data_IF_820434269914
#
_entry.id   IF_820434269914
#
_cell.length_a   1.000
_cell.length_b   1.000
_cell.length_c   1.000
_cell.angle_alpha   90.00
_cell.angle_beta   90.00
_cell.angle_gamma   90.00
#
_symmetry.space_group_name_H-M   'P 1'
#
loop_
_entity.id
_entity.type
_entity.pdbx_description
1 polymer ?
#
# COMPACT_ATOMS: atom_id res chain seq x y z
N UNK A 1 57.25 24.41 -7.27
CA UNK A 1 58.18 25.26 -5.96
C UNK A 1 56.96 25.45 -5.57
N UNK A 2 56.16 25.16 -5.24
CA UNK A 2 54.91 25.12 -4.19
C UNK A 2 54.74 23.68 -3.60
N UNK A 3 54.70 22.86 -2.40
CA UNK A 3 54.63 22.05 -2.17
C UNK A 3 55.57 22.02 -0.69
N UNK A 4 54.85 22.59 0.39
CA UNK A 4 55.60 22.18 1.67
C UNK A 4 54.35 22.65 3.04
N UNK A 5 53.40 23.73 2.44
CA UNK A 5 53.04 24.69 3.72
C UNK A 5 51.37 24.24 4.11
N UNK A 6 51.14 22.63 3.23
CA UNK A 6 49.45 22.26 3.70
C UNK A 6 50.15 21.21 4.83
N UNK A 7 51.15 20.78 5.10
CA UNK A 7 51.29 20.02 6.09
C UNK A 7 51.50 20.52 7.47
N UNK A 8 51.37 21.45 7.63
CA UNK A 8 51.85 22.13 9.07
C UNK A 8 50.58 22.74 9.83
N UNK A 9 49.14 23.04 9.11
CA UNK A 9 47.87 23.10 9.46
C UNK A 9 47.11 21.89 10.31
N UNK A 10 47.21 20.98 9.62
CA UNK A 10 47.10 19.68 10.18
C UNK A 10 47.75 18.48 11.43
N UNK A 11 48.86 19.63 11.61
CA UNK A 11 49.73 18.65 12.72
C UNK A 11 49.23 19.72 14.21
N UNK A 12 48.63 21.16 13.94
CA UNK A 12 48.57 21.73 14.96
C UNK A 12 46.88 21.04 15.30
N UNK A 13 46.62 20.00 14.85
CA UNK A 13 44.99 19.89 15.42
C UNK A 13 45.19 18.57 16.35
N UNK A 14 46.21 17.91 16.10
CA UNK A 14 46.36 17.08 17.65
C UNK A 14 47.28 17.51 18.41
N UNK A 15 46.60 17.96 19.81
CA UNK A 15 46.87 18.17 21.01
C UNK A 15 46.91 17.10 21.51
N UNK A 16 47.19 15.66 20.88
CA UNK A 16 47.33 14.20 21.49
C UNK A 16 48.23 13.89 22.89
N UNK A 17 48.19 14.60 23.93
CA UNK A 17 48.61 13.69 24.98
C UNK A 17 48.08 14.03 26.65
N UNK A 18 47.38 14.94 26.86
CA UNK A 18 46.94 15.30 27.84
C UNK A 18 45.50 14.81 28.31
N UNK A 19 44.69 14.40 27.19
CA UNK A 19 43.14 14.59 27.60
C UNK A 19 42.16 13.25 27.59
N UNK A 20 42.28 12.25 27.73
CA UNK A 20 41.59 11.38 28.06
C UNK A 20 41.80 10.91 29.60
N UNK A 21 40.59 10.97 30.01
CA UNK A 21 40.69 9.97 31.60
C UNK A 21 41.40 8.74 31.53
N UNK A 22 41.87 8.49 32.90
CA UNK A 22 42.71 7.14 32.35
C UNK A 22 41.57 5.85 32.45
N UNK A 23 40.36 5.90 32.12
CA UNK A 23 39.25 5.16 31.72
C UNK A 23 39.45 5.36 30.43
N UNK A 24 39.78 5.87 29.75
CA UNK A 24 39.36 6.10 28.20
C UNK A 24 37.48 6.67 27.55
N UNK A 25 37.17 7.17 29.41
CA UNK A 25 35.68 7.90 28.65
C UNK A 25 36.22 8.77 28.66
N UNK A 26 35.09 9.93 27.62
CA UNK A 26 34.94 11.07 27.13
C UNK A 26 33.79 11.87 28.67
N UNK A 27 34.90 13.24 28.66
CA UNK A 27 34.50 14.20 29.86
C UNK A 27 33.07 14.98 29.59
N UNK A 28 31.98 15.42 30.31
CA UNK A 28 31.14 15.82 29.93
C UNK A 28 30.97 17.28 29.00
N UNK A 29 32.52 17.49 29.65
CA UNK A 29 32.87 18.65 28.34
C UNK A 29 32.90 18.96 27.22
N UNK A 30 33.46 17.71 26.77
CA UNK A 30 33.98 17.22 25.42
C UNK A 30 32.42 16.25 24.52
N UNK A 31 31.76 15.79 25.29
CA UNK A 31 30.75 15.24 25.20
C UNK A 31 29.73 15.79 24.25
N UNK A 32 29.55 17.31 24.27
CA UNK A 32 28.98 17.83 23.15
C UNK A 32 29.86 18.15 21.77
N UNK A 33 31.37 18.58 22.06
CA UNK A 33 32.43 18.72 20.63
C UNK A 33 31.44 17.11 19.60
N UNK A 34 32.15 16.26 20.60
CA UNK A 34 32.00 14.81 19.84
C UNK A 34 30.70 14.32 19.16
N UNK A 35 29.77 14.77 19.90
CA UNK A 35 28.13 14.29 19.15
C UNK A 35 28.42 15.69 17.64
N UNK A 36 29.07 16.74 17.86
CA UNK A 36 28.99 17.25 16.13
C UNK A 36 29.93 16.37 15.02
N UNK A 37 31.09 15.61 15.70
CA UNK A 37 31.69 14.88 14.85
C UNK A 37 30.79 13.61 14.40
N UNK A 38 29.90 13.10 15.06
CA UNK A 38 29.14 12.46 15.04
C UNK A 38 27.67 12.44 14.00
N UNK A 39 27.16 13.94 14.10
CA UNK A 39 26.47 14.71 13.37
C UNK A 39 27.24 14.78 11.88
N UNK A 40 28.00 15.04 12.11
CA UNK A 40 28.96 15.33 10.68
C UNK A 40 29.32 14.08 10.10
N UNK A 41 29.84 13.33 10.47
CA UNK A 41 29.63 11.97 10.09
C UNK A 41 28.19 11.36 9.17
N UNK A 42 27.35 11.28 9.70
CA UNK A 42 26.37 11.14 9.71
C UNK A 42 25.88 11.77 8.36
N UNK A 43 26.01 13.52 8.10
CA UNK A 43 25.17 13.82 7.16
C UNK A 43 26.31 14.01 5.73
N UNK A 44 27.44 13.62 6.41
CA UNK A 44 28.84 12.82 5.47
C UNK A 44 28.45 11.73 4.19
N UNK A 45 27.86 11.08 5.11
CA UNK A 45 27.08 9.04 4.97
C UNK A 45 26.02 9.96 4.11
N UNK A 46 24.83 10.48 4.76
CA UNK A 46 23.43 10.29 4.17
C UNK A 46 23.17 11.42 3.27
N UNK A 47 23.71 12.67 3.67
CA UNK A 47 23.28 13.73 2.91
C UNK A 47 21.60 14.04 3.23
N UNK A 48 21.64 15.26 2.63
CA UNK A 48 20.10 15.75 3.26
C UNK A 48 19.24 15.47 2.53
N UNK A 49 18.76 14.41 1.41
CA UNK A 49 17.85 14.62 0.80
C UNK A 49 17.44 12.84 0.67
N UNK A 50 17.96 12.42 1.39
CA UNK A 50 18.03 10.46 0.98
C UNK A 50 17.07 10.26 1.10
N UNK A 51 15.87 10.58 1.69
CA UNK A 51 14.86 9.87 1.84
C UNK A 51 14.13 10.27 0.69
N UNK A 52 14.27 10.62 -0.47
CA UNK A 52 13.47 11.54 -1.42
C UNK A 52 14.24 9.88 -2.98
N UNK A 53 15.46 9.78 -2.13
CA UNK A 53 16.63 9.23 -3.44
C UNK A 53 16.50 7.84 -3.03
N UNK A 54 15.98 7.68 -1.49
CA UNK A 54 16.16 6.30 -1.28
C UNK A 54 14.32 5.52 -1.91
N UNK A 55 13.76 6.41 -1.42
CA UNK A 55 12.14 6.61 -2.12
C UNK A 55 12.14 5.84 -2.98
N UNK A 56 12.60 6.57 -3.88
CA UNK A 56 12.31 6.17 -5.41
C UNK A 56 13.33 4.82 -5.99
N UNK A 57 14.78 4.80 -5.45
CA UNK A 57 15.51 3.77 -6.10
C UNK A 57 14.34 2.44 -5.16
N UNK A 58 14.40 2.90 -4.16
CA UNK A 58 13.41 1.17 -4.15
C UNK A 58 12.21 1.06 -5.08
N UNK A 59 11.69 2.13 -5.13
CA UNK A 59 9.98 2.29 -6.40
C UNK A 59 10.73 1.87 -8.01
N UNK A 60 12.27 1.82 -7.85
CA UNK A 60 12.40 1.65 -9.53
C UNK A 60 12.90 -0.14 -9.33
N UNK A 61 13.54 -0.48 -8.23
CA UNK A 61 13.99 -1.80 -7.74
C UNK A 61 13.21 -2.88 -7.66
N UNK A 62 12.57 -2.46 -6.63
CA UNK A 62 11.51 -3.58 -6.02
C UNK A 62 9.74 -3.39 -6.86
N UNK A 63 9.75 -1.61 -6.34
CA UNK A 63 8.20 -1.98 -6.25
C UNK A 63 7.61 -2.20 -7.77
N UNK A 64 8.05 -1.40 -8.87
CA UNK A 64 7.68 -2.01 -10.52
C UNK A 64 7.52 -2.98 -10.88
N UNK A 65 9.04 -4.08 -11.00
CA UNK A 65 8.83 -5.55 -10.95
C UNK A 65 7.63 -6.08 -9.87
N UNK A 66 7.26 -5.70 -8.84
CA UNK A 66 6.18 -6.42 -7.71
C UNK A 66 5.13 -6.31 -8.93
N UNK A 67 4.87 -4.87 -8.81
CA UNK A 67 3.59 -4.70 -9.49
C UNK A 67 3.13 -5.03 -11.00
N UNK A 68 4.18 -5.49 -11.33
CA UNK A 68 4.10 -6.26 -13.31
C UNK A 68 4.05 -7.84 -13.05
N UNK A 69 4.47 -8.23 -11.64
CA UNK A 69 4.47 -9.63 -11.73
C UNK A 69 3.07 -10.02 -10.90
N UNK A 70 2.69 -8.69 -10.01
CA UNK A 70 0.87 -9.17 -9.46
C UNK A 70 -0.19 -8.97 -10.42
N UNK A 71 0.28 -8.10 -11.94
CA UNK A 71 -0.63 -8.58 -12.69
C UNK A 71 -1.29 -9.69 -13.00
N UNK A 72 -2.59 -9.84 -13.43
CA UNK A 72 -3.14 -11.14 -13.65
C UNK A 72 -2.50 -11.06 -15.10
N UNK A 73 -2.59 -12.75 -15.37
CA UNK A 73 -2.00 -12.45 -16.83
C UNK A 73 -3.49 -12.44 -17.98
N UNK A 74 -3.57 -12.07 -19.11
CA UNK A 74 -4.46 -11.58 -19.94
C UNK A 74 -4.97 -12.62 -20.79
N UNK A 75 -6.01 -12.95 -20.28
CA UNK A 75 -6.40 -14.61 -20.77
C UNK A 75 -7.64 -13.53 -22.18
N UNK A 76 -7.44 -14.01 -23.30
CA UNK A 76 -8.25 -13.54 -24.54
C UNK A 76 -8.92 -14.83 -25.14
N UNK A 77 -10.27 -14.76 -24.86
CA UNK A 77 -10.85 -15.73 -26.19
C UNK A 77 -11.38 -15.64 -26.99
N UNK A 78 -11.84 -15.02 -28.40
CA UNK A 78 -12.88 -14.91 -29.21
C UNK A 78 -13.74 -15.87 -28.76
N UNK A 79 -14.95 -15.23 -28.78
CA UNK A 79 -16.43 -15.92 -29.29
C UNK A 79 -16.37 -16.92 -29.92
N UNK A 80 -17.33 -18.25 -29.71
CA UNK A 80 -17.02 -19.16 -30.50
C UNK A 80 -18.27 -18.26 -31.54
N UNK A 81 -17.79 -18.05 -33.04
CA UNK A 81 -18.96 -18.25 -34.13
C UNK A 81 -19.51 -19.76 -34.74
N UNK A 82 -20.73 -19.45 -34.57
CA UNK A 82 -21.30 -21.14 -35.00
C UNK A 82 -21.83 -20.49 -36.39
N UNK A 83 -20.42 -20.84 -37.60
CA UNK A 83 -20.69 -20.95 -39.18
C UNK A 83 -21.27 -22.16 -39.29
N UNK A 84 -22.13 -22.35 -39.61
CA UNK A 84 -22.91 -23.60 -40.00
C UNK A 84 -21.31 -25.01 -40.80
N UNK A 85 -22.15 -26.12 -39.44
CA UNK A 85 -21.34 -27.23 -39.54
C UNK A 85 -19.90 -27.03 -38.85
N UNK A 86 -18.83 -26.72 -38.50
CA UNK A 86 -17.92 -27.11 -37.67
C UNK A 86 -17.43 -26.26 -36.39
N UNK A 87 -17.65 -26.73 -35.46
CA UNK A 87 -17.32 -26.29 -33.98
C UNK A 87 -15.99 -25.98 -34.22
N UNK A 88 -15.35 -24.68 -35.02
CA UNK A 88 -14.45 -24.51 -34.22
C UNK A 88 -13.99 -23.49 -33.19
N UNK A 89 -13.78 -23.89 -32.26
CA UNK A 89 -13.48 -23.31 -30.64
C UNK A 89 -12.44 -22.34 -31.26
N UNK A 90 -12.08 -21.34 -30.90
CA UNK A 90 -11.26 -19.98 -31.15
C UNK A 90 -10.22 -20.27 -30.23
N UNK A 91 -8.80 -20.21 -30.38
CA UNK A 91 -7.38 -20.15 -30.16
C UNK A 91 -7.92 -19.00 -28.38
N UNK A 92 -7.00 -19.86 -27.56
CA UNK A 92 -7.18 -19.23 -26.00
C UNK A 92 -6.03 -18.35 -26.45
N UNK A 93 -5.48 -16.96 -26.12
CA UNK A 93 -4.43 -16.47 -26.22
C UNK A 93 -3.76 -16.30 -24.49
N UNK A 94 -2.54 -16.49 -23.69
CA UNK A 94 -2.20 -16.14 -22.60
C UNK A 94 -1.46 -15.23 -23.01
N UNK A 95 -1.08 -14.33 -22.07
CA UNK A 95 0.14 -12.92 -22.03
C UNK A 95 0.46 -12.92 -20.97
N UNK A 96 1.55 -12.62 -20.28
CA UNK A 96 2.29 -12.75 -19.36
C UNK A 96 2.80 -11.91 -19.68
N UNK A 97 3.28 -10.77 -18.46
CA UNK A 97 4.53 -10.16 -18.43
C UNK A 97 5.45 -10.26 -17.17
N UNK A 98 6.82 -10.90 -17.79
CA UNK A 98 7.87 -11.47 -17.10
C UNK A 98 9.03 -10.19 -16.32
N UNK A 99 10.04 -9.97 -16.31
CA UNK A 99 11.29 -9.37 -16.22
C UNK A 99 11.42 -7.96 -16.79
N UNK A 100 11.30 -6.88 -15.97
CA UNK A 100 11.48 -5.11 -16.49
C UNK A 100 12.51 -5.00 -16.58
N UNK A 101 13.05 -4.42 -18.01
CA UNK A 101 13.99 -3.80 -18.07
C UNK A 101 14.22 -2.25 -17.97
N UNK A 102 14.43 -1.27 -16.97
CA UNK A 102 14.96 -0.15 -17.28
C UNK A 102 16.02 0.16 -17.37
N UNK A 103 16.22 1.02 -18.78
CA UNK A 103 17.98 1.87 -19.72
C UNK A 103 17.93 3.18 -18.69
N UNK A 104 19.16 4.02 -18.93
CA UNK A 104 19.27 5.14 -18.49
C UNK A 104 19.08 6.00 -19.05
N UNK A 105 18.78 7.60 -18.65
CA UNK A 105 17.74 8.79 -19.66
C UNK A 105 18.53 8.43 -21.68
N UNK A 106 17.51 8.60 -22.16
CA UNK A 106 17.74 8.77 -23.55
C UNK A 106 16.91 9.40 -24.15
N UNK A 107 17.26 10.53 -25.17
CA UNK A 107 16.32 10.84 -25.98
C UNK A 107 16.77 10.43 -27.68
N UNK A 108 14.81 9.87 -28.38
CA UNK A 108 15.13 9.47 -29.39
C UNK A 108 14.77 10.72 -30.37
N UNK A 109 16.11 10.77 -31.18
CA UNK A 109 15.97 11.40 -32.44
C UNK A 109 15.83 10.71 -33.35
N UNK A 110 15.28 11.35 -34.76
CA UNK A 110 15.55 10.72 -36.46
C UNK A 110 16.98 10.13 -36.72
N UNK A 111 18.14 10.18 -36.17
CA UNK A 111 19.14 9.50 -36.19
C UNK A 111 19.86 8.96 -35.47
N UNK A 112 18.64 8.62 -33.98
CA UNK A 112 18.91 7.26 -32.90
C UNK A 112 18.78 8.30 -31.96
N UNK A 113 18.79 6.74 -30.78
CA UNK A 113 18.93 7.17 -29.52
C UNK A 113 20.35 7.58 -28.60
N UNK A 114 20.29 8.58 -28.32
CA UNK A 114 21.53 9.20 -27.42
C UNK A 114 21.32 9.11 -26.28
N UNK A 115 21.79 9.53 -25.42
CA UNK A 115 21.97 9.81 -23.72
C UNK A 115 21.38 11.14 -23.65
N UNK A 116 20.25 11.46 -22.76
CA UNK A 116 20.07 12.50 -22.34
C UNK A 116 20.57 13.10 -21.15
N UNK A 117 21.56 14.32 -21.33
CA UNK A 117 22.09 14.48 -19.78
C UNK A 117 20.98 16.06 -19.34
N UNK A 118 21.13 15.83 -18.03
CA UNK A 118 19.74 16.92 -17.14
C UNK A 118 19.89 18.48 -17.36
N UNK A 119 20.91 18.80 -17.58
CA UNK A 119 21.30 20.05 -18.10
C UNK A 119 20.79 20.49 -19.49
N UNK A 120 20.91 19.76 -20.44
CA UNK A 120 20.51 19.23 -22.00
C UNK A 120 18.77 19.39 -21.55
N UNK A 121 18.12 18.42 -21.07
CA UNK A 121 16.89 18.23 -20.54
C UNK A 121 16.51 19.42 -20.59
N UNK A 122 16.70 20.26 -19.40
CA UNK A 122 16.26 21.93 -18.94
C UNK A 122 16.64 22.65 -19.86
N UNK A 123 17.65 22.99 -20.98
CA UNK A 123 17.48 23.96 -21.92
C UNK A 123 16.30 23.30 -23.11
N UNK A 124 16.46 22.22 -22.98
CA UNK A 124 15.70 22.00 -24.39
C UNK A 124 14.08 21.93 -24.36
N UNK A 125 13.87 21.96 -23.64
CA UNK A 125 12.23 21.67 -22.41
C UNK A 125 12.28 20.40 -22.92
N UNK A 126 12.74 19.37 -22.46
CA UNK A 126 12.77 17.88 -22.54
C UNK A 126 12.45 17.43 -21.24
N UNK A 127 11.66 16.00 -20.97
CA UNK A 127 11.46 15.54 -20.06
C UNK A 127 12.53 14.55 -20.42
N UNK A 128 13.49 14.66 -18.69
CA UNK A 128 14.19 13.65 -18.28
C UNK A 128 13.80 12.34 -17.65
N UNK A 129 13.34 11.45 -18.55
CA UNK A 129 13.12 10.00 -18.53
C UNK A 129 13.44 9.27 -19.55
N UNK A 130 13.75 8.01 -19.45
CA UNK A 130 14.41 6.48 -18.98
C UNK A 130 13.20 5.77 -19.84
N UNK A 131 13.45 5.15 -21.10
CA UNK A 131 12.51 3.89 -21.59
C UNK A 131 12.85 2.70 -20.58
N UNK A 132 11.32 2.24 -20.55
CA UNK A 132 11.59 0.59 -19.95
C UNK A 132 11.09 0.36 -21.02
N UNK A 133 11.61 -1.18 -20.81
CA UNK A 133 10.84 -2.43 -21.29
C UNK A 133 10.97 -3.26 -20.56
N UNK A 134 10.12 -4.28 -21.10
CA UNK A 134 9.47 -5.70 -20.63
C UNK A 134 9.45 -6.69 -21.00
N UNK A 135 9.88 -8.35 -20.57
CA UNK A 135 10.19 -9.35 -21.32
C UNK A 135 7.87 -9.80 -21.59
N UNK A 136 7.57 -10.47 -22.69
CA UNK A 136 6.20 -10.78 -23.09
C UNK A 136 6.62 -12.66 -23.23
N UNK A 137 5.55 -13.63 -22.00
CA UNK A 137 5.42 -14.49 -22.58
C UNK A 137 3.97 -14.76 -23.12
N UNK A 138 3.97 -15.23 -24.41
CA UNK A 138 2.69 -15.30 -24.91
C UNK A 138 2.40 -16.82 -25.00
N UNK A 139 1.39 -17.46 -24.51
CA UNK A 139 1.19 -18.93 -25.24
C UNK A 139 -0.29 -18.91 -25.65
N UNK A 140 -0.44 -19.29 -26.80
CA UNK A 140 -1.35 -19.96 -27.76
C UNK A 140 -1.77 -21.08 -27.63
N UNK A 141 -3.03 -21.16 -27.35
CA UNK A 141 -3.90 -22.83 -27.00
C UNK A 141 -5.18 -22.74 -27.87
N UNK A 142 -4.62 -23.90 -29.04
CA UNK A 142 -5.54 -24.33 -29.91
C UNK A 142 -6.08 -25.83 -29.04
N UNK A 143 -7.07 -25.90 -30.00
CA UNK A 143 -7.64 -27.72 -29.68
C UNK A 143 -7.15 -28.33 -30.25
N UNK A 144 -6.31 -29.64 -29.63
CA UNK A 144 -5.64 -30.49 -30.88
C UNK A 144 -4.64 -30.15 -30.88
N UNK A 145 -3.80 -29.15 -30.70
CA UNK A 145 -2.37 -28.51 -30.67
C UNK A 145 -1.69 -28.38 -28.98
N UNK A 146 -0.39 -28.74 -29.14
CA UNK A 146 0.70 -28.70 -28.12
C UNK A 146 0.64 -27.05 -27.93
N UNK A 147 0.59 -26.50 -26.81
CA UNK A 147 0.74 -24.81 -26.51
C UNK A 147 1.54 -24.66 -27.32
N UNK A 148 1.26 -23.32 -27.68
CA UNK A 148 2.83 -22.41 -28.74
C UNK A 148 2.92 -21.52 -27.45
N UNK A 149 4.44 -21.71 -27.15
CA UNK A 149 5.07 -20.29 -26.44
C UNK A 149 6.08 -19.63 -27.66
N UNK A 150 5.30 -17.79 -27.15
CA UNK A 150 6.11 -17.43 -28.16
C UNK A 150 6.93 -16.54 -26.67
N UNK A 151 8.21 -16.08 -26.66
CA UNK A 151 8.82 -15.00 -25.84
C UNK A 151 8.94 -13.63 -26.86
N UNK A 152 8.73 -12.53 -26.16
CA UNK A 152 9.02 -11.26 -26.46
C UNK A 152 10.14 -10.46 -25.72
N UNK A 153 11.55 -10.65 -26.18
CA UNK A 153 12.33 -10.41 -24.72
C UNK A 153 12.50 -8.30 -25.36
N UNK A 154 12.51 -7.73 -24.42
CA UNK A 154 12.53 -6.87 -24.16
C UNK A 154 11.24 -5.70 -25.39
N UNK A 155 10.33 -5.67 -24.69
CA UNK A 155 9.31 -5.36 -25.13
C UNK A 155 9.28 -3.85 -24.89
N UNK A 156 9.31 -2.56 -25.80
CA UNK A 156 8.96 -1.56 -24.97
C UNK A 156 7.48 -1.03 -24.40
N UNK A 157 7.28 -0.80 -23.20
CA UNK A 157 6.39 -0.01 -22.76
C UNK A 157 6.00 1.39 -22.60
N UNK A 158 6.86 2.15 -22.36
CA UNK A 158 7.00 3.54 -22.15
C UNK A 158 7.94 3.99 -21.32
N UNK A 159 8.49 5.03 -21.09
CA UNK A 159 9.49 6.06 -20.00
C UNK A 159 8.84 6.62 -19.05
N UNK A 160 10.07 6.22 -18.34
CA UNK A 160 10.18 6.32 -16.47
C UNK A 160 10.62 7.91 -16.70
N UNK A 161 10.12 9.17 -15.85
CA UNK A 161 10.68 9.85 -15.50
C UNK A 161 12.14 9.47 -14.69
N UNK A 162 13.39 10.13 -14.43
CA UNK A 162 14.23 9.39 -13.72
C UNK A 162 14.36 10.80 -12.54
N UNK A 163 14.21 10.74 -11.10
CA UNK A 163 15.08 11.36 -10.09
C UNK A 163 15.97 11.58 -10.59
N UNK A 164 16.86 12.75 -10.48
CA UNK A 164 18.49 13.72 -10.25
C UNK A 164 19.12 12.85 -9.21
N UNK A 165 20.45 12.51 -9.41
CA UNK A 165 21.33 11.86 -8.31
C UNK A 165 20.37 10.67 -8.18
N UNK A 166 19.13 9.96 -8.44
CA UNK A 166 19.19 8.20 -8.15
C UNK A 166 19.92 7.58 -9.05
N UNK A 167 19.96 6.33 -8.45
CA UNK A 167 21.05 5.36 -8.81
C UNK A 167 20.77 5.32 -10.24
N UNK A 168 19.67 5.33 -10.65
CA UNK A 168 19.31 5.27 -12.40
C UNK A 168 19.71 6.34 -13.14
N UNK A 169 20.08 7.51 -12.15
CA UNK A 169 20.36 9.15 -12.91
C UNK A 169 21.91 8.76 -13.63
N UNK A 170 22.24 10.05 -14.79
CA UNK A 170 23.70 9.65 -14.96
C UNK A 170 24.53 10.46 -14.36
N UNK A 171 24.09 10.98 -13.32
CA UNK A 171 24.85 12.00 -12.69
C UNK A 171 25.83 10.85 -11.43
N UNK A 172 25.19 9.84 -10.48
CA UNK A 172 25.40 9.41 -9.48
C UNK A 172 26.73 8.67 -9.11
N UNK A 173 27.13 8.57 -10.13
CA UNK A 173 28.70 8.09 -10.05
C UNK A 173 29.78 8.94 -10.46
N UNK A 174 29.24 10.13 -10.68
CA UNK A 174 30.28 11.21 -11.54
C UNK A 174 30.99 12.12 -10.57
N UNK A 175 32.29 12.34 -10.38
CA UNK A 175 33.18 12.85 -9.59
C UNK A 175 32.90 14.49 -9.49
N UNK A 176 33.15 15.02 -8.33
CA UNK A 176 32.91 16.94 -8.99
C UNK A 176 33.39 17.56 -9.90
N UNK A 177 34.64 16.91 -10.41
CA UNK A 177 35.52 17.38 -11.33
C UNK A 177 34.05 17.10 -13.02
N UNK A 178 33.89 15.99 -13.19
CA UNK A 178 32.99 15.82 -13.96
C UNK A 178 31.87 16.33 -13.94
N UNK A 179 30.82 16.39 -12.99
CA UNK A 179 29.74 17.14 -12.96
C UNK A 179 30.25 19.04 -13.09
N UNK A 180 31.13 19.15 -12.84
CA UNK A 180 31.51 20.89 -13.54
C UNK A 180 32.00 21.12 -14.93
N UNK A 181 32.61 19.88 -15.31
CA UNK A 181 32.84 19.82 -17.09
C UNK A 181 31.76 19.65 -17.54
N UNK A 182 30.66 18.54 -16.97
CA UNK A 182 29.66 18.74 -17.24
C UNK A 182 27.98 19.82 -17.02
N UNK A 183 28.53 20.83 -16.39
CA UNK A 183 27.71 22.35 -16.41
C UNK A 183 26.56 22.01 -15.31
N UNK A 184 26.62 20.89 -14.21
CA UNK A 184 26.08 20.67 -13.19
C UNK A 184 26.83 21.22 -12.20
N UNK A 185 25.73 21.75 -11.18
CA UNK A 185 26.92 22.09 -9.83
C UNK A 185 27.15 21.11 -8.96
N UNK A 186 28.25 20.67 -8.07
CA UNK A 186 28.82 19.72 -7.42
C UNK A 186 28.18 19.92 -5.81
N UNK A 187 27.07 21.05 -5.15
CA UNK A 187 26.29 21.02 -4.52
C UNK A 187 24.86 20.93 -4.57
N UNK A 188 24.64 20.69 -5.89
CA UNK A 188 22.86 20.49 -5.95
C UNK A 188 22.73 18.86 -5.44
N UNK A 189 21.49 19.06 -4.21
CA UNK A 189 21.30 17.98 -3.69
C UNK A 189 20.67 16.69 -4.70
N UNK A 190 19.83 17.01 -5.73
CA UNK A 190 19.25 16.00 -6.46
C UNK A 190 17.71 16.04 -5.45
N UNK A 191 17.05 15.21 -6.32
CA UNK A 191 15.90 14.92 -5.32
C UNK A 191 14.79 15.05 -6.07
N UNK A 192 14.81 15.65 -7.02
CA UNK A 192 14.01 16.13 -8.18
C UNK A 192 13.55 15.87 -9.49
N UNK A 193 12.76 15.66 -10.70
CA UNK A 193 12.31 15.40 -11.38
C UNK A 193 12.63 16.98 -12.64
N UNK A 194 13.13 16.59 -13.76
CA UNK A 194 13.19 17.34 -15.15
C UNK A 194 12.13 17.01 -16.10
N UNK A 195 10.60 17.75 -16.18
CA UNK A 195 9.53 17.07 -16.72
C UNK A 195 9.64 18.96 -17.32
N UNK A 196 9.15 18.82 -19.25
CA UNK A 196 9.16 19.77 -19.73
C UNK A 196 10.25 20.96 -19.51
N UNK A 197 11.62 20.49 -19.18
CA UNK A 197 12.60 21.43 -18.96
C UNK A 197 12.53 22.40 -17.44
N UNK A 198 11.15 21.97 -16.73
CA UNK A 198 10.82 22.46 -15.32
C UNK A 198 11.03 21.45 -14.53
N UNK A 199 11.58 22.26 -13.34
CA UNK A 199 11.70 21.22 -12.12
C UNK A 199 10.83 20.96 -11.35
N UNK A 200 10.26 19.54 -10.76
CA UNK A 200 9.59 19.33 -9.66
C UNK A 200 9.66 18.74 -9.09
N UNK A 201 9.04 18.89 -7.50
CA UNK A 201 9.98 18.26 -6.74
C UNK A 201 8.06 17.65 -6.20
N UNK A 202 8.73 16.18 -5.59
CA UNK A 202 7.12 15.33 -4.79
C UNK A 202 7.00 15.96 -3.45
N UNK A 203 6.21 16.33 -3.09
CA UNK A 203 5.88 16.59 -1.45
C UNK A 203 5.46 15.27 -1.08
N UNK A 204 6.00 15.49 0.26
CA UNK A 204 5.54 13.92 1.16
C UNK A 204 4.12 14.10 1.50
N UNK A 205 3.33 13.12 1.10
CA UNK A 205 1.83 13.30 1.56
C UNK A 205 1.58 12.25 2.88
N UNK A 206 1.16 12.86 4.06
CA UNK A 206 0.64 12.15 5.56
C UNK A 206 -0.64 11.49 5.40
N UNK A 207 -0.63 10.64 5.91
CA UNK A 207 -2.17 9.33 5.66
C UNK A 207 -2.07 9.28 7.06
N UNK A 208 -2.99 8.26 7.35
CA UNK A 208 -3.12 8.02 8.52
C UNK A 208 -2.72 6.42 8.20
N UNK A 209 -2.06 5.58 9.40
CA UNK A 209 -1.45 4.58 9.31
C UNK A 209 -1.93 3.48 8.66
N UNK A 210 -2.29 2.29 8.28
CA UNK A 210 -2.16 1.56 7.65
C UNK A 210 -1.74 0.24 8.10
N UNK A 211 -2.60 -0.77 8.70
CA UNK A 211 -2.40 -2.30 9.77
C UNK A 211 -1.78 -1.81 11.10
N UNK A 212 -1.97 -0.68 11.89
CA UNK A 212 -1.97 -0.75 13.04
C UNK A 212 -2.33 -1.74 13.70
N UNK A 213 -1.56 -2.78 14.65
CA UNK A 213 -2.06 -3.64 15.34
C UNK A 213 -3.37 -2.90 16.28
N UNK A 214 -3.31 -1.88 16.60
CA UNK A 214 -3.54 -0.60 17.65
C UNK A 214 -5.14 -0.66 16.48
N UNK A 215 -6.34 -0.82 16.52
CA UNK A 215 -7.70 -0.42 16.20
C UNK A 215 -7.89 0.95 16.39
N UNK A 216 -8.31 1.76 15.63
CA UNK A 216 -8.81 3.36 16.01
C UNK A 216 -10.29 3.73 16.44
N UNK A 217 -10.22 3.58 17.76
CA UNK A 217 -11.82 4.44 18.03
C UNK A 217 -12.20 5.53 18.31
N UNK A 218 -13.06 6.21 17.82
CA UNK A 218 -13.39 7.70 18.04
C UNK A 218 -14.77 7.73 18.69
N UNK A 219 -15.08 8.35 19.50
CA UNK A 219 -16.39 9.44 19.72
C UNK A 219 -17.23 9.80 18.59
N UNK A 220 -17.95 9.62 18.44
CA UNK A 220 -18.47 11.03 17.18
C UNK A 220 -19.69 12.00 18.27
N UNK A 221 -19.80 12.74 18.01
CA UNK A 221 -20.60 13.86 18.23
C UNK A 221 -21.93 13.95 17.12
N UNK A 222 -23.45 14.02 17.27
CA UNK A 222 -24.09 14.30 16.95
C UNK A 222 -24.08 13.45 15.72
N UNK A 223 -23.80 12.10 15.34
CA UNK A 223 -24.39 10.95 14.27
C UNK A 223 -25.09 10.02 14.83
N UNK A 224 -25.43 9.15 13.53
CA UNK A 224 -26.09 7.73 13.76
C UNK A 224 -25.20 6.86 15.02
N UNK A 225 -23.58 6.98 14.82
CA UNK A 225 -23.33 6.17 15.55
C UNK A 225 -22.82 6.83 16.92
N UNK A 226 -22.39 6.50 18.07
CA UNK A 226 -21.84 6.92 19.50
C UNK A 226 -20.73 6.77 19.47
N UNK A 227 -19.75 5.82 18.62
CA UNK A 227 -18.66 5.31 18.40
C UNK A 227 -18.38 4.74 17.34
N UNK A 228 -17.65 4.86 16.49
CA UNK A 228 -16.62 4.06 15.22
C UNK A 228 -15.11 4.08 15.80
N UNK A 229 -15.53 2.04 15.30
CA UNK A 229 -14.07 1.84 15.53
C UNK A 229 -13.48 1.91 13.53
N UNK A 230 -12.59 2.41 13.37
CA UNK A 230 -12.05 2.26 11.89
C UNK A 230 -10.81 1.17 11.80
N UNK A 231 -10.54 0.07 10.40
CA UNK A 231 -9.32 -0.60 10.24
C UNK A 231 -9.22 -0.33 8.93
N UNK A 232 -7.85 0.51 9.06
CA UNK A 232 -7.44 0.03 7.08
C UNK A 232 -6.48 -0.90 7.17
N UNK A 233 -6.55 -2.10 6.23
CA UNK A 233 -6.05 -2.92 6.33
C UNK A 233 -5.27 -2.89 4.46
N UNK A 234 -3.94 -2.49 4.28
CA UNK A 234 -3.34 -3.01 2.87
C UNK A 234 -2.35 -4.71 3.35
N UNK A 235 -2.42 -5.19 2.11
CA UNK A 235 -1.64 -6.56 1.91
C UNK A 235 -0.60 -6.11 1.87
N UNK A 236 0.77 -6.54 2.79
CA UNK A 236 2.02 -6.54 2.55
C UNK A 236 2.67 -6.54 1.04
N UNK A 237 3.47 -5.88 0.60
CA UNK A 237 3.61 -5.99 -0.68
C UNK A 237 2.49 -6.52 -1.78
N UNK A 238 1.76 -5.81 -1.63
CA UNK A 238 0.46 -6.07 -2.88
C UNK A 238 -0.05 -4.84 -3.39
N UNK A 239 -0.11 -4.78 -4.59
CA UNK A 239 -0.79 -3.86 -5.06
C UNK A 239 -2.17 -3.94 -5.02
N UNK A 240 -2.49 -3.87 -3.75
CA UNK A 240 -3.87 -3.46 -3.63
C UNK A 240 -4.80 -2.65 -2.68
N UNK A 241 -5.95 -1.88 -3.32
CA UNK A 241 -5.93 -0.80 -2.63
C UNK A 241 -6.37 -0.60 -1.05
N UNK A 242 -6.08 0.42 -0.20
CA UNK A 242 -6.47 0.37 0.77
C UNK A 242 -7.67 -0.53 1.09
N UNK A 243 -8.08 -1.26 1.88
CA UNK A 243 -9.42 -1.54 2.53
C UNK A 243 -9.71 -0.99 3.79
N UNK A 244 -10.94 -0.58 3.67
CA UNK A 244 -11.55 0.11 5.32
C UNK A 244 -12.63 -0.76 5.70
N UNK A 245 -12.41 -1.43 6.91
CA UNK A 245 -13.74 -1.72 7.90
C UNK A 245 -13.53 -0.81 9.00
N UNK A 246 -15.34 -0.72 8.82
CA UNK A 246 -16.06 -0.15 10.47
C UNK A 246 -16.57 -0.79 10.95
N UNK A 247 -16.05 -0.42 12.41
CA UNK A 247 -17.46 -1.49 13.43
C UNK A 247 -18.09 -0.28 14.24
N UNK A 248 -19.11 0.22 14.12
CA UNK A 248 -20.02 1.37 14.94
C UNK A 248 -20.83 0.92 15.72
N UNK A 249 -20.84 1.32 17.45
CA UNK A 249 -22.04 1.19 18.10
C UNK A 249 -22.99 2.32 17.75
N UNK A 250 -24.08 1.98 17.56
CA UNK A 250 -25.31 2.92 17.42
C UNK A 250 -25.48 3.59 18.38
N UNK A 251 -25.53 5.18 18.33
CA UNK A 251 -25.78 5.94 19.32
C UNK A 251 -27.65 5.58 19.71
N UNK A 252 -27.89 6.00 21.25
CA UNK A 252 -29.06 5.98 21.92
C UNK A 252 -30.26 6.71 21.12
N UNK A 253 -30.92 6.28 20.31
CA UNK A 253 -32.43 7.70 20.31
C UNK A 253 -31.58 7.90 18.60
N UNK A 254 -31.42 7.91 17.79
CA UNK A 254 -31.18 8.64 16.33
C UNK A 254 -32.28 9.21 16.01
N UNK A 255 -32.14 10.49 15.90
CA UNK A 255 -33.40 11.13 14.83
C UNK A 255 -33.30 10.63 13.74
N UNK A 256 -34.68 9.70 12.82
CA UNK A 256 -34.57 9.41 11.36
C UNK A 256 -35.25 7.81 11.26
N UNK A 257 -34.42 7.19 12.13
CA UNK A 257 -34.84 6.05 11.69
C UNK A 257 -35.55 5.07 12.39
N UNK A 258 -36.05 3.99 13.22
CA UNK A 258 -36.95 3.54 13.59
C UNK A 258 -36.06 3.39 14.96
N UNK A 259 -36.52 3.63 16.42
CA UNK A 259 -36.89 3.69 17.56
C UNK A 259 -36.38 2.17 17.57
N UNK A 260 -34.74 1.70 17.88
CA UNK A 260 -34.70 0.27 18.11
C UNK A 260 -35.28 -0.05 19.92
N UNK A 261 -36.12 -0.22 19.94
CA UNK A 261 -36.55 -0.96 21.41
C UNK A 261 -35.28 -1.77 21.99
N UNK A 262 -34.71 -1.89 21.29
CA UNK A 262 -33.54 -2.98 21.53
C UNK A 262 -32.34 -1.92 21.60
N UNK A 263 -31.60 -1.09 22.47
CA UNK A 263 -30.51 -1.20 23.15
C UNK A 263 -29.85 -0.80 21.96
N UNK A 264 -28.53 -0.52 21.82
CA UNK A 264 -27.48 -0.24 21.22
C UNK A 264 -26.62 -1.21 20.09
N UNK A 265 -27.28 -1.79 18.84
CA UNK A 265 -26.38 -2.55 18.60
C UNK A 265 -25.48 -1.93 17.42
N UNK A 266 -24.48 -3.17 17.45
CA UNK A 266 -23.09 -3.18 16.88
C UNK A 266 -23.40 -3.39 15.44
N UNK A 267 -23.03 -3.09 14.81
CA UNK A 267 -23.14 -2.68 12.87
C UNK A 267 -21.59 -2.73 12.29
N UNK A 268 -21.40 -3.38 11.14
CA UNK A 268 -20.54 -3.57 10.55
C UNK A 268 -20.36 -2.75 8.88
N UNK A 269 -19.89 -2.18 8.75
CA UNK A 269 -19.54 -1.55 6.88
C UNK A 269 -18.42 -2.13 6.36
N UNK A 270 -18.85 -3.27 5.53
CA UNK A 270 -17.84 -3.88 4.57
C UNK A 270 -17.37 -3.16 3.20
N UNK A 271 -15.77 -3.45 3.37
CA UNK A 271 -15.45 -2.87 1.94
C UNK A 271 -15.76 -3.26 0.26
N UNK A 272 -16.56 -2.21 -0.28
CA UNK A 272 -17.08 -2.42 -1.35
C UNK A 272 -18.78 -2.64 -0.79
N UNK A 273 -19.37 -2.69 0.32
CA UNK A 273 -20.64 -2.53 0.84
C UNK A 273 -21.36 -1.41 1.55
N UNK A 274 -21.84 -0.59 1.08
CA UNK A 274 -22.58 0.71 1.77
C UNK A 274 -23.53 1.03 2.59
N UNK A 275 -23.94 -0.38 3.05
CA UNK A 275 -24.88 -0.42 3.73
C UNK A 275 -24.46 -1.52 5.35
N UNK A 276 -24.80 -0.62 6.52
CA UNK A 276 -24.40 -1.37 8.02
C UNK A 276 -25.26 -2.75 7.72
N UNK A 277 -24.28 -3.85 8.23
CA UNK A 277 -24.41 -4.97 8.56
C UNK A 277 -24.63 -5.42 9.95
N UNK A 278 -25.66 -6.07 11.14
CA UNK A 278 -25.26 -6.45 11.82
C UNK A 278 -24.33 -7.44 12.35
N UNK A 279 -23.36 -7.02 13.41
CA UNK A 279 -21.60 -7.51 13.54
C UNK A 279 -21.77 -9.36 13.43
N UNK A 280 -23.20 -9.59 14.21
CA UNK A 280 -23.45 -11.04 14.19
C UNK A 280 -23.76 -11.74 13.38
N UNK A 281 -24.51 -11.13 12.22
CA UNK A 281 -24.65 -11.62 10.99
C UNK A 281 -22.82 -12.13 9.77
N UNK A 282 -22.21 -10.94 10.28
CA UNK A 282 -20.54 -11.34 9.90
C UNK A 282 -20.23 -12.77 9.89
N UNK A 283 -20.04 -12.81 11.45
CA UNK A 283 -19.46 -13.44 12.57
C UNK A 283 -20.00 -15.08 11.81
N UNK A 284 -21.37 -15.09 11.65
CA UNK A 284 -22.60 -16.40 10.92
C UNK A 284 -21.91 -16.41 9.90
N UNK A 285 -21.51 -15.08 8.73
CA UNK A 285 -21.08 -15.93 7.49
C UNK A 285 -19.36 -16.27 7.01
N UNK A 286 -19.25 -15.85 8.10
CA UNK A 286 -17.17 -16.65 8.76
C UNK A 286 -17.62 -17.90 8.97
N UNK A 287 -18.77 -18.40 9.24
CA UNK A 287 -18.69 -19.97 9.39
C UNK A 287 -18.77 -20.34 10.71
N UNK A 288 -19.00 -19.24 11.68
CA UNK A 288 -19.32 -19.35 13.41
C UNK A 288 -20.91 -18.90 13.26
N UNK A 289 -21.48 -19.95 13.52
CA UNK A 289 -23.04 -19.98 13.55
C UNK A 289 -23.38 -20.14 15.21
N UNK A 290 -22.37 -20.58 16.32
CA UNK A 290 -22.79 -20.67 17.44
C UNK A 290 -22.69 -19.56 18.43
N UNK A 291 -23.60 -19.04 19.38
CA UNK A 291 -23.67 -17.42 19.69
C UNK A 291 -22.71 -17.04 20.83
N UNK A 292 -22.32 -19.16 21.59
CA UNK A 292 -21.48 -19.33 22.63
C UNK A 292 -20.14 -18.85 21.84
N UNK A 293 -19.59 -19.45 20.39
CA UNK A 293 -17.90 -19.23 19.89
C UNK A 293 -18.67 -17.78 19.51
N UNK A 294 -19.12 -17.26 19.40
CA UNK A 294 -18.96 -15.69 18.14
C UNK A 294 -18.64 -15.06 20.22
N UNK A 295 -19.52 -15.03 20.81
CA UNK A 295 -18.88 -14.26 22.24
C UNK A 295 -17.78 -14.90 22.52
N UNK A 296 -16.75 -16.07 22.73
CA UNK A 296 -16.08 -16.67 23.08
C UNK A 296 -14.67 -15.37 22.36
N UNK A 297 -15.09 -15.19 20.71
CA UNK A 297 -13.90 -14.72 19.80
C UNK A 297 -14.13 -13.02 20.57
N UNK A 298 -15.60 -12.49 20.78
CA UNK A 298 -15.64 -11.17 21.62
C UNK A 298 -14.71 -11.02 23.39
N UNK A 299 -15.22 -12.10 23.77
CA UNK A 299 -15.68 -11.47 25.24
C UNK A 299 -14.52 -12.89 26.08
N UNK A 300 -13.27 -12.53 26.33
CA UNK A 300 -12.66 -13.82 26.41
C UNK A 300 -12.80 -13.85 27.78
N UNK A 301 -13.21 -13.48 29.03
CA UNK A 301 -13.82 -13.14 30.05
C UNK A 301 -15.36 -13.42 30.45
N UNK A 302 -15.72 -14.11 30.28
CA UNK A 302 -17.70 -14.41 30.87
C UNK A 302 -18.30 -13.75 31.73
N UNK A 303 -17.24 -13.60 32.77
CA UNK A 303 -17.82 -13.14 34.22
C UNK A 303 -18.15 -11.59 34.58
N UNK A 304 -17.65 -11.41 33.13
CA UNK A 304 -17.99 -9.66 32.40
C UNK A 304 -19.48 -9.36 32.43
N UNK A 305 -20.60 -9.26 33.00
CA UNK A 305 -21.69 -9.01 32.91
C UNK A 305 -21.52 -7.25 32.03
N UNK A 306 -21.02 -6.37 32.58
CA UNK A 306 -21.47 -5.27 31.40
C UNK A 306 -20.89 -5.75 30.04
N UNK A 307 -19.98 -6.47 29.56
CA UNK A 307 -19.68 -6.47 28.01
C UNK A 307 -20.60 -7.27 27.76
N UNK A 308 -21.15 -8.09 28.03
CA UNK A 308 -22.35 -8.87 28.24
C UNK A 308 -23.52 -8.34 27.56
N UNK A 309 -23.96 -7.54 28.45
CA UNK A 309 -25.31 -7.02 28.67
C UNK A 309 -25.19 -5.67 27.42
N UNK A 310 -24.05 -5.16 27.16
CA UNK A 310 -23.87 -4.43 26.10
C UNK A 310 -23.68 -4.85 24.66
N UNK A 311 -23.49 -6.28 24.45
CA UNK A 311 -23.04 -7.12 23.25
C UNK A 311 -24.72 -7.83 23.12
N UNK A 312 -25.80 -8.19 23.79
CA UNK A 312 -27.10 -8.61 23.92
C UNK A 312 -27.74 -7.99 23.18
N UNK A 313 -28.27 -6.56 22.63
CA UNK A 313 -28.87 -6.15 21.80
C UNK A 313 -28.83 -6.57 20.25
N UNK A 314 -27.05 -6.81 19.87
CA UNK A 314 -26.61 -6.90 18.78
C UNK A 314 -26.95 -8.57 18.50
N UNK A 315 -26.97 -9.55 19.83
CA UNK A 315 -27.67 -11.08 19.46
C UNK A 315 -29.30 -10.97 19.23
N UNK A 316 -29.93 -10.15 20.19
CA UNK A 316 -31.56 -10.16 19.26
C UNK A 316 -31.94 -9.55 18.52
N UNK A 317 -31.08 -8.68 17.95
CA UNK A 317 -31.54 -8.03 16.32
C UNK A 317 -30.89 -9.63 15.14
N UNK A 318 -30.04 -9.50 15.22
CA UNK A 318 -29.47 -11.46 14.24
C UNK A 318 -30.17 -12.61 14.89
N UNK A 319 -31.33 -12.93 15.58
CA UNK A 319 -31.76 -14.39 15.97
C UNK A 319 -32.22 -14.84 14.75
N UNK A 320 -32.42 -14.02 13.42
CA UNK A 320 -33.33 -14.10 12.43
C UNK A 320 -32.63 -14.75 11.56
N UNK A 321 -31.30 -14.66 11.34
CA UNK A 321 -30.17 -15.49 10.63
C UNK A 321 -29.14 -16.79 11.16
N UNK A 322 -29.88 -17.88 10.98
CA UNK A 322 -28.96 -18.65 11.80
C UNK A 322 -28.13 -19.90 11.10
N UNK A 323 -28.20 -19.51 9.34
CA UNK A 323 -27.99 -20.34 8.67
C UNK A 323 -26.42 -19.17 7.82
N UNK A 324 -25.21 -20.20 7.23
CA UNK A 324 -23.84 -19.52 7.21
C UNK A 324 -24.72 -19.00 5.75
N UNK A 325 -25.34 -19.92 4.86
CA UNK A 325 -25.73 -19.26 3.56
C UNK A 325 -26.74 -18.35 3.25
N UNK A 326 -27.38 -18.10 4.51
CA UNK A 326 -28.51 -16.96 4.45
C UNK A 326 -27.85 -16.16 4.79
N UNK A 327 -26.40 -15.77 5.59
CA UNK A 327 -25.74 -14.70 6.15
C UNK A 327 -25.22 -14.03 4.88
N UNK A 328 -24.68 -15.22 4.16
CA UNK A 328 -23.90 -14.63 2.99
C UNK A 328 -24.91 -13.98 1.66
N UNK A 329 -26.00 -14.55 1.78
CA UNK A 329 -26.83 -14.04 1.03
C UNK A 329 -27.39 -12.82 1.44
N UNK A 330 -27.80 -12.26 2.59
CA UNK A 330 -27.93 -10.86 3.34
C UNK A 330 -26.76 -10.24 3.24
N UNK A 331 -25.81 -10.84 3.09
CA UNK A 331 -24.27 -9.39 3.14
C UNK A 331 -24.83 -9.70 1.40
N UNK A 332 -24.89 -10.14 0.61
CA UNK A 332 -24.55 -10.15 -1.11
C UNK A 332 -25.83 -9.27 -1.31
N UNK A 333 -26.78 -9.10 -0.95
CA UNK A 333 -28.23 -8.51 -1.24
C UNK A 333 -27.84 -6.98 -0.88
N UNK A 334 -27.15 -6.78 0.10
CA UNK A 334 -26.66 -5.21 0.35
C UNK A 334 -25.79 -4.71 -0.92
N UNK A 335 -24.82 -5.44 -1.17
CA UNK A 335 -23.34 -5.23 -1.81
C UNK A 335 -23.86 -5.52 -3.48
N UNK A 336 -25.13 -6.45 -3.92
CA UNK A 336 -25.24 -6.09 -5.46
C UNK A 336 -26.77 -5.57 -5.72
N UNK A 337 -26.47 -5.52 -7.10
CA UNK A 337 -27.84 -4.90 -7.45
C UNK A 337 -28.94 -5.79 -7.78
N UNK A 338 -30.08 -5.06 -7.70
CA UNK A 338 -31.57 -6.15 -7.32
C UNK A 338 -31.85 -6.85 -8.79
N UNK A 339 -32.05 -8.15 -8.82
CA UNK A 339 -32.19 -8.85 -9.55
C UNK A 339 -31.10 -10.16 -9.96
N UNK A 340 -30.04 -9.65 -8.99
CA UNK A 340 -28.91 -11.17 -9.14
C UNK A 340 -29.34 -12.44 -8.49
N UNK A 341 -29.04 -13.44 -9.31
CA UNK A 341 -29.48 -14.49 -8.36
C UNK A 341 -29.07 -14.96 -7.25
N UNK A 342 -29.78 -15.38 -6.05
CA UNK A 342 -29.18 -16.23 -4.85
C UNK A 342 -27.30 -16.50 -5.03
N UNK A 343 -26.83 -17.64 -5.63
CA UNK A 343 -26.07 -18.11 -5.53
C UNK A 343 -24.61 -17.42 -6.26
N UNK A 344 -25.17 -16.22 -6.89
CA UNK A 344 -24.02 -15.34 -7.45
C UNK A 344 -23.92 -14.33 -6.08
N UNK A 345 -24.75 -13.43 -5.21
CA UNK A 345 -24.68 -13.00 -4.61
C UNK A 345 -23.51 -13.76 -3.35
N UNK A 346 -24.16 -14.91 -3.28
CA UNK A 346 -23.69 -15.89 -1.81
C UNK A 346 -21.91 -15.67 -2.25
N UNK A 347 -21.53 -16.21 -3.85
CA UNK A 347 -20.14 -16.19 -4.00
C UNK A 347 -19.62 -14.69 -4.05
N UNK A 348 -19.90 -13.65 -4.37
CA UNK A 348 -19.64 -12.20 -4.35
C UNK A 348 -19.84 -12.04 -2.71
N UNK A 349 -20.36 -12.42 -1.83
CA UNK A 349 -20.23 -11.88 -0.52
C UNK A 349 -18.80 -13.17 -0.25
N UNK A 350 -18.95 -13.79 -0.36
CA UNK A 350 -17.90 -14.82 0.12
C UNK A 350 -16.57 -14.53 -0.15
N UNK A 351 -16.82 -14.32 -1.83
CA UNK A 351 -15.16 -13.54 -2.60
C UNK A 351 -14.93 -12.13 -1.78
N UNK A 352 -15.99 -11.32 -1.16
CA UNK A 352 -15.67 -9.80 -0.56
C UNK A 352 -15.00 -10.57 1.02
N UNK A 353 -16.05 -11.42 1.69
CA UNK A 353 -14.88 -11.79 2.90
C UNK A 353 -14.12 -12.49 2.88
N UNK A 354 -13.14 -12.86 1.90
CA UNK A 354 -12.17 -13.57 1.66
C UNK A 354 -11.03 -12.89 0.98
N UNK A 355 -11.00 -11.57 0.20
CA UNK A 355 -10.56 -11.01 -0.23
C UNK A 355 -9.94 -9.60 0.03
N UNK A 356 -11.46 -9.03 0.53
CA UNK A 356 -11.21 -7.48 0.85
C UNK A 356 -11.89 -7.34 1.91
N UNK A 357 -12.60 -8.03 2.95
CA UNK A 357 -12.39 -8.08 4.39
C UNK A 357 -10.82 -8.31 5.05
N UNK A 358 -10.76 -7.12 5.29
CA UNK A 358 -9.01 -7.86 6.58
C UNK A 358 -7.71 -8.38 5.69
N UNK A 359 -7.18 -8.01 4.58
CA UNK A 359 -6.67 -8.70 3.79
C UNK A 359 -5.35 -8.41 4.10
N UNK A 360 -5.00 -7.94 4.99
CA UNK A 360 -3.54 -8.07 6.04
C UNK A 360 -3.04 -9.30 6.70
N UNK A 361 -4.12 -9.77 7.12
CA UNK A 361 -4.43 -11.20 8.10
C UNK A 361 -4.12 -12.23 6.59
N UNK A 362 -4.95 -11.96 5.71
CA UNK A 362 -4.56 -13.22 4.95
C UNK A 362 -5.67 -13.25 3.77
N UNK A 363 -5.55 -13.85 2.36
CA UNK A 363 -6.17 -13.40 0.83
C UNK A 363 -6.52 -14.63 0.91
N UNK A 364 -5.97 -15.90 1.33
CA UNK A 364 -5.72 -17.26 1.19
C UNK A 364 -7.27 -18.10 2.05
N UNK A 365 -7.76 -19.43 1.20
CA UNK A 365 -8.79 -19.90 1.76
C UNK A 365 -8.35 -21.08 3.10
N UNK A 366 -8.95 -20.51 3.99
CA UNK A 366 -8.91 -21.18 5.70
C UNK A 366 -8.39 -20.08 6.18
N UNK A 367 -8.06 -18.94 6.28
CA UNK A 367 -7.79 -17.70 7.06
C UNK A 367 -9.09 -17.20 7.56
N UNK A 368 -10.22 -17.72 7.38
CA UNK A 368 -11.20 -17.18 8.07
C UNK A 368 -11.44 -16.80 9.58
N UNK A 369 -10.87 -18.20 10.40
CA UNK A 369 -10.74 -17.71 11.59
C UNK A 369 -9.85 -17.15 12.27
N UNK A 370 -8.91 -16.81 11.55
CA UNK A 370 -8.11 -15.93 12.08
C UNK A 370 -8.23 -14.55 12.36
N UNK A 371 -9.23 -14.23 11.09
CA UNK A 371 -10.11 -12.76 10.49
C UNK A 371 -11.26 -13.02 11.59
N UNK A 372 -12.00 -13.74 12.09
CA UNK A 372 -13.03 -13.83 13.41
C UNK A 372 -12.01 -13.21 14.35
N UNK A 373 -10.95 -13.55 15.00
CA UNK A 373 -10.12 -13.47 16.15
C UNK A 373 -10.25 -12.03 16.21
N UNK A 374 -9.51 -11.48 15.08
CA UNK A 374 -9.37 -10.24 14.89
C UNK A 374 -10.17 -9.46 14.70
N UNK A 375 -11.54 -9.82 14.05
CA UNK A 375 -13.30 -9.11 14.07
C UNK A 375 -13.65 -9.00 15.68
N UNK A 376 -13.38 -10.02 16.44
CA UNK A 376 -14.15 -10.06 17.87
C UNK A 376 -12.88 -8.92 18.40
N UNK A 377 -11.40 -9.15 18.46
CA UNK A 377 -10.58 -8.22 19.06
C UNK A 377 -11.50 -6.66 18.76
N UNK A 378 -11.83 -6.07 17.48
CA UNK A 378 -11.98 -4.80 17.37
C UNK A 378 -13.29 -4.99 17.81
N UNK A 379 -14.35 -6.03 18.04
CA UNK A 379 -15.64 -5.19 18.55
C UNK A 379 -15.31 -5.12 20.30
N UNK A 380 -14.28 -5.89 20.69
CA UNK A 380 -14.36 -6.15 22.04
C UNK A 380 -13.06 -4.74 22.35
N UNK A 381 -12.32 -4.04 21.23
CA UNK A 381 -11.75 -2.84 22.02
C UNK A 381 -12.83 -1.54 21.86
N UNK A 382 -14.09 -1.69 20.74
CA UNK A 382 -15.02 -0.79 20.65
C UNK A 382 -16.02 -0.55 22.10
N UNK A 383 -16.13 -2.01 22.48
CA UNK A 383 -16.65 -2.08 24.25
C UNK A 383 -16.12 -1.82 25.33
N UNK A 384 -14.80 -1.87 24.84
CA UNK A 384 -14.06 -1.26 26.07
C UNK A 384 -13.95 0.51 26.28
N UNK A 385 -13.99 0.62 25.15
CA UNK A 385 -14.01 2.60 24.94
C UNK A 385 -14.89 2.77 25.41
N UNK A 386 -16.77 2.05 24.65
CA UNK A 386 -17.74 2.22 25.31
C UNK A 386 -18.34 2.27 26.57
N UNK A 387 -17.59 1.77 27.37
CA UNK A 387 -17.35 1.31 28.64
C UNK A 387 -16.96 2.14 29.40
N UNK A 388 -15.79 3.08 28.59
CA UNK A 388 -14.76 3.68 29.40
C UNK A 388 -13.42 2.94 30.10
N UNK A 389 -13.66 1.71 29.87
CA UNK A 389 -12.58 0.69 30.31
C UNK A 389 -10.91 1.34 29.58
N UNK A 390 -10.84 1.63 28.39
CA UNK A 390 -9.79 2.30 27.87
C UNK A 390 -10.41 3.84 27.22
N UNK A 391 -9.22 4.40 26.47
CA UNK A 391 -9.38 5.77 26.70
C UNK A 391 -9.51 5.88 24.75
N UNK A 392 -9.89 6.68 24.44
CA UNK A 392 -10.00 6.94 22.94
C UNK A 392 -9.13 7.65 21.57
N UNK A 393 -8.73 7.07 21.20
CA UNK A 393 -7.50 7.46 20.16
C UNK A 393 -7.60 8.77 19.64
N UNK A 394 -6.38 8.87 19.74
CA UNK A 394 -6.14 11.18 19.39
C UNK A 394 -5.89 10.50 17.68
N UNK A 395 -6.55 10.94 17.10
CA UNK A 395 -6.77 11.29 15.09
C UNK A 395 -4.99 11.72 15.08
N UNK A 396 -4.40 13.01 15.94
CA UNK A 396 -3.68 14.02 15.41
C UNK A 396 -2.21 13.28 15.81
N UNK A 397 -2.42 12.18 16.89
CA UNK A 397 -1.09 11.33 16.80
C UNK A 397 -0.31 11.27 15.93
N UNK A 398 1.23 11.66 15.85
CA UNK A 398 2.13 11.21 14.86
C UNK A 398 2.30 10.01 14.63
N UNK A 399 2.62 9.26 15.95
CA UNK A 399 2.77 7.41 15.82
C UNK A 399 2.05 6.64 14.69
N UNK A 400 0.61 7.60 14.90
CA UNK A 400 -0.43 6.86 14.09
C UNK A 400 -0.38 7.46 12.96
N UNK A 401 0.12 8.15 11.86
CA UNK A 401 0.79 8.73 10.80
C UNK A 401 1.98 8.58 9.76
N UNK A 402 1.51 8.20 8.71
CA UNK A 402 3.12 7.60 7.76
C UNK A 402 2.78 8.50 6.39
N UNK A 403 3.89 8.61 6.43
CA UNK A 403 4.33 9.48 5.33
C UNK A 403 4.69 8.62 3.71
N UNK A 404 3.93 9.21 2.53
CA UNK A 404 4.06 8.68 1.22
C UNK A 404 5.21 9.69 1.18
N UNK A 405 6.11 9.18 0.56
CA UNK A 405 7.40 9.46 -0.17
C UNK A 405 7.13 9.36 -1.76
N UNK A 406 7.86 9.98 -2.53
CA UNK A 406 8.27 9.98 -3.86
C UNK A 406 8.16 8.08 -4.42
N UNK A 407 8.12 7.19 -3.98
CA UNK A 407 8.35 5.86 -4.27
C UNK A 407 6.73 5.35 -4.10
N UNK A 408 6.14 5.45 -2.47
CA UNK A 408 4.59 4.85 -2.62
C UNK A 408 3.75 6.07 -3.67
N UNK A 409 3.97 7.34 -3.66
CA UNK A 409 2.99 8.05 -4.95
C UNK A 409 3.25 7.70 -6.30
N UNK A 410 4.24 7.10 -6.86
CA UNK A 410 4.49 7.15 -8.07
C UNK A 410 4.07 5.31 -8.56
N UNK A 411 4.19 4.57 -7.15
CA UNK A 411 4.12 3.50 -7.36
C UNK A 411 2.37 2.98 -7.36
N UNK A 412 1.85 4.07 -6.67
CA UNK A 412 0.05 4.26 -6.99
C UNK A 412 -0.40 4.19 -8.04
N UNK A 413 0.63 5.69 -9.04
CA UNK A 413 0.00 6.35 -10.08
C UNK A 413 0.48 5.13 -11.14
N UNK A 414 1.52 4.70 -11.11
CA UNK A 414 2.10 3.59 -11.79
C UNK A 414 1.45 2.42 -12.12
N UNK A 415 0.82 2.14 -11.19
CA UNK A 415 -0.31 0.78 -10.90
C UNK A 415 -1.58 0.66 -11.71
N UNK A 416 -1.95 2.24 -11.36
CA UNK A 416 -2.74 2.66 -12.37
C UNK A 416 -3.38 2.47 -13.95
N UNK A 417 -2.17 3.58 -14.08
CA UNK A 417 -1.19 3.18 -15.38
C UNK A 417 -1.67 2.35 -16.32
N UNK A 418 -0.77 1.16 -15.36
CA UNK A 418 -0.53 -0.07 -16.17
C UNK A 418 -1.52 -0.73 -16.12
N UNK A 419 -2.61 -1.06 -15.85
CA UNK A 419 -3.90 -1.32 -15.11
C UNK A 419 -4.45 -1.00 -16.58
N UNK A 420 -4.76 0.35 -17.36
CA UNK A 420 -5.22 1.10 -18.33
C UNK A 420 -4.36 0.05 -19.51
N UNK A 421 -2.99 0.12 -19.44
CA UNK A 421 -2.43 -0.28 -20.83
C UNK A 421 -2.95 -2.05 -20.69
N UNK A 422 -2.85 -2.87 -19.85
CA UNK A 422 -3.47 -4.23 -19.83
C UNK A 422 -5.03 -3.84 -20.23
N UNK A 423 -5.75 -2.99 -19.69
CA UNK A 423 -6.80 -2.93 -20.82
C UNK A 423 -7.35 -2.59 -21.68
N UNK A 424 -6.43 -1.67 -21.95
CA UNK A 424 -6.11 -1.34 -23.64
C UNK A 424 -5.45 -2.08 -24.68
N UNK A 425 -4.66 -3.53 -24.08
CA UNK A 425 -4.27 -4.85 -24.84
C UNK A 425 -5.39 -5.44 -25.04
N UNK A 426 -6.37 -6.25 -24.10
CA UNK A 426 -7.46 -6.49 -23.90
C UNK A 426 -8.54 -5.69 -24.83
#
# INVERSE_FOLDING_TARGET
>A
MYSSDNDQSQREFFGAKDDIDEDGDITSDLWQEACWTVISSYFDEKGLVRQQLDSFDEFIQMSVQRIVEDSRAIELQAQAQYMTGSKETPPKYNIKFEQIYLSKPTHTTNEGSVYLWPNEARLRNLTYAAPLYVDLKKTVMKENETPKETKSDKVYIGDIPIMLRSAYCLLSDMSDRDLTELNECPLDPGGYFIINGSEKVLIAQEKMATNTGEIYVFSMKDSKFAYKCEVRSVLENSSRPTSTLWVNLMAKGGQGGRKSAIGQPIVGILPYINREIPIMIVFRALGHVSDRDVLEHIIYDFDDMEMMEKVKPSLDEAFVIQDDKLALDFIGARGSHAGVPREKRIRYAKDILQKEMLPHIGITQHCETKKVYFLGYMVHRLLSAALGRRELDDRDHLGNKRLDLAGPLLSFLFRGLFKRLIKGII
#
